data_IF_781958130898
#
_entry.id   IF_781958130898
#
_cell.length_a   1.000
_cell.length_b   1.000
_cell.length_c   1.000
_cell.angle_alpha   90.00
_cell.angle_beta   90.00
_cell.angle_gamma   90.00
#
_symmetry.space_group_name_H-M   'P 1'
#
loop_
_entity.id
_entity.type
_entity.pdbx_description
1 polymer ?
#
# COMPACT_ATOMS: atom_id res chain seq x y z
N UNK A 1 -14.70 21.49 19.47
CA UNK A 1 -12.80 20.68 19.04
C UNK A 1 -13.71 19.67 18.38
N UNK A 2 -13.54 19.63 16.87
CA UNK A 2 -14.07 19.29 15.81
C UNK A 2 -12.87 18.06 15.60
N UNK A 3 -12.59 16.44 16.63
CA UNK A 3 -12.08 15.56 16.23
C UNK A 3 -12.00 15.35 14.63
N UNK A 4 -10.95 15.97 13.66
CA UNK A 4 -10.71 15.74 12.70
C UNK A 4 -10.83 13.55 13.04
N UNK A 5 -12.02 13.12 12.71
CA UNK A 5 -12.01 11.84 12.24
C UNK A 5 -11.03 11.60 11.44
N UNK A 6 -9.50 10.39 11.73
CA UNK A 6 -8.92 10.11 10.07
C UNK A 6 -10.03 8.84 10.05
N UNK A 7 -10.25 9.08 8.40
CA UNK A 7 -11.01 7.57 7.58
C UNK A 7 -11.07 6.52 8.55
N UNK A 8 -9.35 6.17 8.36
CA UNK A 8 -8.90 4.57 9.04
C UNK A 8 -7.82 5.31 10.24
N UNK A 9 -7.83 4.51 11.08
CA UNK A 9 -6.77 5.34 12.07
C UNK A 9 -5.35 4.04 11.56
N UNK A 10 -5.34 3.55 10.81
CA UNK A 10 -4.20 2.14 10.46
C UNK A 10 -5.01 2.06 9.18
N UNK A 11 -3.78 1.24 8.52
CA UNK A 11 -3.73 0.17 7.44
C UNK A 11 -4.43 -1.05 7.25
N UNK A 12 -4.36 -1.51 8.92
CA UNK A 12 -5.30 -3.06 8.75
C UNK A 12 -7.01 -2.53 8.75
N UNK A 13 -6.96 -0.95 9.54
CA UNK A 13 -8.55 -1.18 9.43
C UNK A 13 -9.00 -0.64 8.04
N UNK A 14 -8.15 0.02 7.10
CA UNK A 14 -7.96 0.06 5.45
C UNK A 14 -8.64 -1.01 5.11
N UNK A 15 -7.48 -2.29 5.01
CA UNK A 15 -7.66 -3.34 4.63
C UNK A 15 -8.79 -4.49 4.92
N UNK A 16 -8.86 -3.85 6.04
CA UNK A 16 -10.49 -4.51 6.33
C UNK A 16 -11.97 -3.54 5.53
N UNK A 17 -11.27 -2.95 5.43
CA UNK A 17 -12.63 -1.83 4.44
C UNK A 17 -12.60 -2.42 3.13
N UNK A 18 -11.74 -2.40 2.56
CA UNK A 18 -11.49 -3.29 1.41
C UNK A 18 -11.97 -4.58 1.30
N UNK A 19 -11.71 -5.63 2.73
CA UNK A 19 -12.56 -6.51 2.75
C UNK A 19 -13.83 -6.90 2.58
N UNK A 20 -14.39 -5.63 3.57
CA UNK A 20 -15.62 -5.81 3.29
C UNK A 20 -16.61 -5.02 2.07
N UNK A 21 -15.98 -4.07 1.49
CA UNK A 21 -16.78 -3.54 -0.22
C UNK A 21 -16.36 -4.63 -1.17
N UNK A 22 -15.68 -5.84 -1.06
CA UNK A 22 -15.47 -6.75 -2.08
C UNK A 22 -14.05 -5.95 -3.30
N UNK A 23 -13.29 -5.21 -2.50
CA UNK A 23 -12.23 -4.64 -2.64
C UNK A 23 -11.05 -5.39 -2.96
N UNK A 24 -10.66 -6.39 -2.01
CA UNK A 24 -10.27 -7.44 -1.20
C UNK A 24 -9.65 -8.65 -1.85
N UNK A 25 -8.76 -9.25 -2.55
CA UNK A 25 -8.66 -10.43 -3.13
C UNK A 25 -7.37 -11.26 -2.05
N UNK A 26 -7.49 -12.17 -1.32
CA UNK A 26 -6.81 -12.78 -0.78
C UNK A 26 -6.18 -14.27 -1.15
N UNK A 27 -4.74 -14.28 -1.42
CA UNK A 27 -3.90 -15.68 -2.12
C UNK A 27 -3.31 -16.18 -0.73
N UNK A 28 -3.42 -17.43 -0.75
CA UNK A 28 -2.79 -18.36 0.10
C UNK A 28 -1.89 -19.09 -0.30
N UNK A 29 -1.95 -19.27 -1.98
CA UNK A 29 -1.00 -20.25 -2.91
C UNK A 29 0.46 -19.29 -2.74
N UNK A 30 1.49 -20.30 -2.55
CA UNK A 30 2.68 -19.34 -2.41
C UNK A 30 3.34 -18.96 -3.68
N UNK A 31 3.44 -18.08 -3.69
CA UNK A 31 3.70 -16.57 -4.93
C UNK A 31 5.29 -16.41 -4.65
N UNK A 32 6.25 -16.54 -5.79
CA UNK A 32 7.36 -16.13 -5.90
C UNK A 32 7.36 -14.47 -5.88
N UNK A 33 8.37 -13.56 -4.69
CA UNK A 33 8.42 -12.32 -5.02
C UNK A 33 9.35 -11.94 -6.20
N UNK A 34 9.96 -12.78 -6.97
CA UNK A 34 10.65 -12.49 -8.18
C UNK A 34 9.81 -12.45 -9.46
N UNK A 35 9.33 -11.59 -9.80
CA UNK A 35 8.53 -11.46 -10.96
C UNK A 35 7.08 -11.72 -11.16
N UNK A 36 6.95 -12.89 -10.05
CA UNK A 36 5.69 -13.36 -10.49
C UNK A 36 4.45 -12.92 -9.45
N UNK A 37 5.08 -12.08 -8.36
CA UNK A 37 4.18 -11.51 -7.64
C UNK A 37 3.65 -10.08 -8.20
N UNK A 38 4.87 -9.27 -9.10
CA UNK A 38 4.42 -8.22 -9.84
C UNK A 38 3.92 -8.63 -10.96
N UNK A 39 4.00 -9.80 -11.96
CA UNK A 39 3.27 -9.96 -13.13
C UNK A 39 1.58 -10.16 -12.28
N UNK A 40 1.11 -10.75 -11.43
CA UNK A 40 0.03 -10.78 -10.90
C UNK A 40 -0.67 -9.81 -10.57
N UNK A 41 0.06 -8.56 -9.91
CA UNK A 41 -0.82 -7.09 -9.19
C UNK A 41 -0.72 -6.36 -10.95
N UNK A 42 0.08 -6.38 -11.59
CA UNK A 42 0.19 -6.15 -12.85
C UNK A 42 -1.19 -6.62 -13.73
N UNK A 43 -1.30 -7.36 -13.88
CA UNK A 43 -2.63 -8.18 -14.35
C UNK A 43 -3.56 -7.82 -14.18
N UNK A 44 -3.80 -8.26 -12.38
CA UNK A 44 -5.51 -7.70 -12.24
C UNK A 44 -5.21 -6.10 -12.34
N UNK A 45 -4.54 -5.52 -11.96
CA UNK A 45 -4.58 -4.16 -12.27
C UNK A 45 -5.23 -4.10 -13.89
N UNK A 46 -4.27 -4.48 -15.01
CA UNK A 46 -5.06 -4.39 -16.51
C UNK A 46 -6.72 -4.75 -16.20
N UNK A 47 -6.87 -5.23 -15.55
CA UNK A 47 -9.05 -5.63 -15.46
C UNK A 47 -9.16 -5.15 -14.52
N UNK A 48 -9.08 -3.88 -13.71
CA UNK A 48 -9.43 -3.11 -12.78
C UNK A 48 -9.73 -3.57 -11.71
N UNK A 49 -9.04 -4.83 -11.46
CA UNK A 49 -9.37 -5.56 -10.54
C UNK A 49 -8.94 -5.25 -8.90
N UNK A 50 -9.25 -5.75 -7.70
CA UNK A 50 -9.61 -5.49 -6.47
C UNK A 50 -7.56 -5.56 -6.35
N UNK A 51 -7.80 -5.11 -4.76
CA UNK A 51 -6.44 -5.40 -3.86
C UNK A 51 -6.05 -6.84 -3.67
N UNK A 52 -4.53 -7.01 -3.69
CA UNK A 52 -4.27 -7.96 -3.48
C UNK A 52 -3.52 -8.52 -2.04
N UNK A 53 -3.73 -9.65 -1.60
CA UNK A 53 -3.28 -9.49 -0.27
C UNK A 53 -2.43 -11.13 -0.49
N UNK A 54 -1.04 -10.96 -0.66
CA UNK A 54 -0.52 -12.73 -0.49
C UNK A 54 -0.05 -12.85 0.65
N UNK A 55 -0.68 -14.07 1.06
CA UNK A 55 -0.52 -14.56 2.47
C UNK A 55 1.02 -15.00 2.79
N UNK A 56 0.73 -15.88 1.51
CA UNK A 56 2.22 -16.93 1.24
C UNK A 56 3.57 -16.46 0.89
N UNK A 57 4.48 -15.70 0.72
CA UNK A 57 5.94 -15.51 -0.27
C UNK A 57 6.49 -15.99 -0.15
N UNK A 58 7.46 -16.76 -1.15
CA UNK A 58 8.51 -17.57 -0.91
C UNK A 58 9.61 -17.13 -0.08
N UNK A 59 10.39 -17.76 0.58
CA UNK A 59 11.31 -17.21 1.09
C UNK A 59 10.92 -15.82 1.98
N UNK A 60 9.87 -15.61 2.59
CA UNK A 60 9.35 -14.32 3.51
C UNK A 60 8.01 -14.97 4.73
N UNK A 61 8.02 -14.74 5.70
CA UNK A 61 7.32 -14.85 7.26
C UNK A 61 6.23 -13.88 6.97
N UNK A 62 5.83 -12.69 6.23
CA UNK A 62 5.36 -12.15 6.51
C UNK A 62 4.45 -11.52 5.28
N UNK A 63 2.96 -11.24 4.95
CA UNK A 63 2.54 -11.00 3.86
C UNK A 63 2.78 -9.47 3.44
N UNK A 64 2.27 -9.95 1.95
CA UNK A 64 1.74 -8.61 1.31
C UNK A 64 1.14 -8.05 0.64
N UNK A 65 0.44 -7.12 0.85
CA UNK A 65 -0.34 -6.41 -0.02
C UNK A 65 -0.04 -5.54 -1.11
N UNK A 66 -0.76 -5.53 -2.04
CA UNK A 66 -0.32 -4.74 -3.01
C UNK A 66 -1.83 -4.23 -3.69
N UNK A 67 -1.64 -3.02 -4.44
CA UNK A 67 -2.54 -2.58 -5.27
C UNK A 67 -3.69 -2.01 -4.31
N UNK A 68 -3.32 -1.50 -3.07
CA UNK A 68 -4.31 -0.76 -2.23
C UNK A 68 -4.91 0.79 -2.60
N UNK A 69 -4.27 1.05 -3.29
CA UNK A 69 -4.33 2.53 -4.07
C UNK A 69 -4.58 2.53 -5.11
N UNK A 70 -4.61 1.93 -5.72
CA UNK A 70 -4.07 1.37 -7.58
C UNK A 70 -5.52 2.55 -8.16
N UNK A 71 -6.37 2.37 -7.79
CA UNK A 71 -7.22 2.86 -8.76
C UNK A 71 -7.79 4.35 -7.79
N UNK A 72 -8.94 5.35 -8.52
CA UNK A 72 -9.39 6.83 -7.78
C UNK A 72 -10.39 6.27 -7.04
N UNK A 73 -10.84 4.99 -7.14
CA UNK A 73 -11.98 4.77 -6.33
C UNK A 73 -11.62 4.22 -4.80
N UNK A 74 -10.47 3.74 -4.87
CA UNK A 74 -9.44 3.14 -3.96
C UNK A 74 -8.74 3.60 -3.15
N UNK A 75 -8.73 4.84 -3.51
CA UNK A 75 -8.18 6.40 -2.99
C UNK A 75 -8.86 7.13 -2.44
N UNK A 76 -10.35 7.38 -2.95
CA UNK A 76 -11.66 7.93 -2.48
C UNK A 76 -11.98 7.04 -1.13
N UNK A 77 -12.30 5.89 -1.05
CA UNK A 77 -12.70 5.43 -0.08
C UNK A 77 -11.13 5.69 1.15
N UNK A 78 -10.04 5.57 0.80
CA UNK A 78 -9.26 6.43 1.75
C UNK A 78 -9.31 7.26 2.40
N UNK A 79 -9.99 8.21 1.75
CA UNK A 79 -10.01 9.81 2.30
C UNK A 79 -11.53 9.65 2.86
N UNK A 80 -12.56 8.62 2.76
CA UNK A 80 -13.83 8.57 2.54
C UNK A 80 -14.53 10.10 2.20
N UNK A 81 -14.42 10.04 0.45
CA UNK A 81 -15.25 11.49 -0.22
C UNK A 81 -15.41 10.48 -1.56
N UNK A 82 -16.47 10.88 -1.82
CA UNK A 82 -16.83 10.61 -3.31
C UNK A 82 -15.55 10.38 -3.98
N UNK A 83 -15.64 9.54 -5.25
CA UNK A 83 -14.17 10.06 -6.28
C UNK A 83 -14.32 11.15 -7.17
N UNK A 84 -15.45 11.67 -6.83
CA UNK A 84 -16.09 13.50 -8.08
C UNK A 84 -15.07 14.53 -6.90
N UNK A 85 -15.44 14.42 -5.74
CA UNK A 85 -14.54 15.77 -4.72
C UNK A 85 -12.86 15.24 -4.56
N UNK A 86 -12.31 13.85 -5.16
CA UNK A 86 -11.16 13.57 -4.51
C UNK A 86 -9.75 14.46 -4.62
N UNK A 87 -9.60 15.53 -6.26
CA UNK A 87 -9.04 16.35 -6.19
C UNK A 87 -9.11 17.48 -5.34
N UNK A 88 -10.45 17.96 -5.12
CA UNK A 88 -10.99 19.18 -4.05
C UNK A 88 -10.40 18.49 -2.88
N UNK A 89 -10.54 17.11 -2.36
CA UNK A 89 -10.66 17.01 -0.73
C UNK A 89 -8.47 16.87 -0.77
N UNK A 90 -8.10 16.35 -1.89
CA UNK A 90 -6.42 15.93 -1.73
C UNK A 90 -5.69 17.54 -1.46
N UNK A 91 -6.24 18.23 -2.18
CA UNK A 91 -6.14 19.68 -2.47
C UNK A 91 -6.06 20.43 -1.01
N UNK A 92 -7.26 20.23 -0.39
CA UNK A 92 -7.41 20.99 1.06
C UNK A 92 -6.76 20.57 1.89
N UNK A 93 -6.09 19.16 2.09
CA UNK A 93 -5.46 18.82 2.58
C UNK A 93 -3.87 19.07 2.75
N UNK A 94 -3.49 19.20 1.46
CA UNK A 94 -2.10 19.66 1.32
C UNK A 94 -1.39 20.26 1.09
N UNK A 95 -2.33 21.45 0.76
CA UNK A 95 -1.70 22.84 0.04
C UNK A 95 -2.17 24.06 0.96
N UNK A 96 -3.21 23.94 2.19
CA UNK A 96 -3.00 25.17 2.68
C UNK A 96 -3.62 24.38 4.29
N UNK A 97 -3.67 23.34 4.69
CA UNK A 97 -3.40 22.97 5.87
C UNK A 97 -2.46 23.27 6.74
N UNK A 98 -2.93 23.67 8.13
CA UNK A 98 -1.88 23.54 9.53
C UNK A 98 -1.47 22.67 9.56
N UNK A 99 -0.54 21.78 8.80
CA UNK A 99 0.20 20.28 9.22
C UNK A 99 0.44 20.17 10.48
N UNK A 100 -1.16 19.94 11.46
CA UNK A 100 -0.25 19.52 12.67
C UNK A 100 0.80 18.81 12.94
N UNK A 101 1.64 18.99 13.54
CA UNK A 101 2.44 18.26 13.94
C UNK A 101 2.12 16.92 14.59
N UNK A 102 2.24 15.57 14.00
CA UNK A 102 1.52 14.67 14.51
C UNK A 102 2.23 14.27 16.29
N UNK A 103 1.44 13.94 17.42
CA UNK A 103 1.73 14.02 18.12
C UNK A 103 2.78 12.93 18.48
N UNK A 104 3.89 12.82 18.91
CA UNK A 104 4.92 11.95 19.92
C UNK A 104 4.52 11.27 20.34
N UNK A 105 4.38 9.56 19.96
CA UNK A 105 3.99 8.76 20.93
C UNK A 105 4.93 7.97 21.46
N UNK A 106 4.97 7.16 22.80
CA UNK A 106 5.91 6.46 22.86
C UNK A 106 5.88 5.02 22.50
N UNK A 107 4.59 4.64 22.73
CA UNK A 107 4.41 3.57 21.86
C UNK A 107 3.52 3.10 20.54
N UNK A 108 3.23 2.34 19.93
CA UNK A 108 2.52 1.73 18.89
C UNK A 108 2.34 0.32 17.91
N UNK A 109 1.91 0.03 17.36
CA UNK A 109 1.46 -1.58 16.78
C UNK A 109 3.03 -1.99 16.04
N UNK A 110 3.17 -0.76 15.31
CA UNK A 110 4.85 -0.65 14.43
C UNK A 110 6.14 -1.41 15.16
N UNK A 111 5.96 -0.92 16.67
CA UNK A 111 7.42 -1.82 17.47
C UNK A 111 7.37 -2.85 18.13
N UNK A 112 5.97 -4.01 17.64
CA UNK A 112 5.53 -5.29 18.40
C UNK A 112 6.77 -6.49 17.59
N UNK A 113 7.11 -6.21 16.74
CA UNK A 113 8.98 -7.11 16.22
C UNK A 113 9.97 -6.05 15.98
N UNK A 114 10.46 -6.32 16.36
CA UNK A 114 12.12 -5.71 15.91
C UNK A 114 12.61 -7.05 15.56
N UNK A 115 13.13 -6.24 14.11
CA UNK A 115 13.91 -7.36 13.32
C UNK A 115 15.50 -7.06 13.87
N UNK A 116 16.22 -7.70 14.14
CA UNK A 116 18.04 -7.45 14.33
C UNK A 116 17.96 -6.92 13.11
N UNK A 117 19.09 -5.60 13.25
CA UNK A 117 19.92 -5.28 11.88
C UNK A 117 20.11 -5.73 10.78
N UNK A 118 19.64 -6.00 9.74
CA UNK A 118 20.14 -6.08 8.75
C UNK A 118 21.12 -6.02 8.18
N UNK A 119 22.16 -7.23 7.93
CA UNK A 119 23.61 -6.60 7.44
C UNK A 119 23.77 -6.27 5.95
N UNK A 120 22.87 -6.92 5.14
CA UNK A 120 23.20 -6.79 3.67
C UNK A 120 21.71 -6.34 2.88
N UNK A 121 20.25 -7.25 3.20
CA UNK A 121 19.24 -7.77 2.15
C UNK A 121 18.46 -7.27 1.50
N UNK A 122 18.04 -5.98 1.91
CA UNK A 122 17.46 -4.76 1.25
C UNK A 122 17.71 -4.48 0.37
N UNK A 123 19.03 -3.86 0.17
CA UNK A 123 19.66 -2.87 -0.51
C UNK A 123 19.90 -3.42 -1.74
N UNK A 124 19.71 -4.95 -2.15
CA UNK A 124 19.93 -5.48 -3.64
C UNK A 124 18.71 -5.24 -4.58
N UNK A 125 17.52 -5.10 -4.17
CA UNK A 125 16.51 -4.55 -4.37
C UNK A 125 16.00 -3.56 -5.10
N UNK A 126 16.35 -2.57 -4.76
CA UNK A 126 16.66 -1.09 -5.45
C UNK A 126 17.57 -1.10 -6.46
N UNK A 127 18.74 -1.80 -6.47
CA UNK A 127 19.89 -1.47 -6.91
C UNK A 127 19.08 -2.21 -8.52
N UNK A 128 18.37 -3.49 -8.06
CA UNK A 128 18.19 -4.46 -9.38
C UNK A 128 16.77 -3.56 -10.55
N UNK A 129 16.21 -2.62 -9.85
CA UNK A 129 15.17 -1.80 -10.87
C UNK A 129 15.75 -0.88 -11.00
N UNK A 130 16.74 0.11 -10.99
CA UNK A 130 17.83 1.03 -11.32
C UNK A 130 18.27 0.03 -12.96
N UNK A 131 18.45 -0.84 -13.17
CA UNK A 131 18.95 -1.44 -14.59
C UNK A 131 17.60 -1.84 -15.26
N UNK A 132 16.72 -2.25 -15.27
CA UNK A 132 14.97 -2.09 -16.05
C UNK A 132 14.38 -0.66 -16.53
N UNK A 133 15.12 0.48 -15.63
CA UNK A 133 14.93 1.62 -16.20
C UNK A 133 16.06 1.87 -17.08
N UNK A 134 17.09 1.46 -17.67
CA UNK A 134 18.09 1.59 -18.78
C UNK A 134 17.72 1.00 -19.87
N UNK A 135 17.02 -0.38 -19.83
CA UNK A 135 16.82 -0.90 -20.91
C UNK A 135 15.11 -0.67 -22.01
N UNK A 136 14.49 0.67 -21.22
CA UNK A 136 13.07 0.67 -21.70
C UNK A 136 13.45 2.26 -22.52
N UNK A 137 14.43 2.34 -22.75
CA UNK A 137 14.95 3.72 -23.64
C UNK A 137 15.78 3.78 -24.86
N UNK A 138 15.62 2.88 -25.15
CA UNK A 138 16.50 1.97 -26.28
C UNK A 138 15.93 1.61 -27.56
N UNK A 139 14.25 1.02 -27.39
CA UNK A 139 13.58 0.75 -28.42
C UNK A 139 12.52 2.11 -29.03
#
# INVERSE_FOLDING_TARGET
>A
MEEAVMAYGDIRQYIASLARTGELLEIDAEVDPIEELGAICRKVLDEDGPAILFNNVQGYDYPVIANMLATPGRIAQALEVPVEELTEEYTKRTSGADLQRQPLVDSGPVKRSLLPVMSSTCASWCHRFSLIRKMAVLT
#
